data_IF_326622008708
#
_entry.id   IF_326622008708
#
_cell.length_a   1.000
_cell.length_b   1.000
_cell.length_c   1.000
_cell.angle_alpha   90.00
_cell.angle_beta   90.00
_cell.angle_gamma   90.00
#
_symmetry.space_group_name_H-M   'P 1'
#
loop_
_entity.id
_entity.type
_entity.pdbx_description
1 polymer ?
#
# COMPACT_ATOMS: atom_id res chain seq x y z
N UNK A 1 5.58 -23.81 -7.95
CA UNK A 1 6.57 -22.78 -8.03
C UNK A 1 7.94 -23.80 -8.12
N UNK A 2 8.63 -24.35 -6.73
CA UNK A 2 9.63 -24.79 -7.09
C UNK A 2 9.86 -26.16 -8.32
N UNK A 3 8.73 -26.99 -8.23
CA UNK A 3 8.88 -27.76 -9.45
C UNK A 3 9.36 -27.28 -10.55
N UNK A 4 8.87 -25.89 -10.94
CA UNK A 4 8.80 -25.20 -12.55
C UNK A 4 10.35 -24.64 -12.88
N UNK A 5 10.69 -24.39 -11.36
CA UNK A 5 12.00 -23.62 -11.66
C UNK A 5 13.21 -24.13 -10.93
N UNK A 6 13.93 -25.06 -11.49
CA UNK A 6 15.50 -25.69 -10.25
C UNK A 6 16.21 -24.36 -10.27
N UNK A 7 16.66 -24.58 -8.97
CA UNK A 7 17.33 -23.14 -7.79
C UNK A 7 16.35 -22.29 -7.67
N UNK A 8 15.34 -22.25 -7.68
CA UNK A 8 14.34 -21.78 -6.73
C UNK A 8 14.91 -21.30 -5.10
N UNK A 9 15.28 -20.31 -5.21
CA UNK A 9 15.38 -19.78 -3.67
C UNK A 9 14.27 -19.24 -2.55
N UNK A 10 13.72 -19.64 -2.18
CA UNK A 10 12.35 -18.96 -1.26
C UNK A 10 12.71 -18.70 0.12
N UNK A 11 12.26 -17.25 -0.15
CA UNK A 11 12.61 -17.07 1.18
C UNK A 11 11.52 -16.53 1.84
N UNK A 12 11.18 -15.95 3.32
CA UNK A 12 10.42 -15.70 3.95
C UNK A 12 10.00 -14.00 3.73
N UNK A 13 8.79 -14.00 3.61
CA UNK A 13 8.41 -12.33 3.32
C UNK A 13 8.76 -11.26 4.54
N UNK A 14 9.13 -10.54 3.87
CA UNK A 14 9.53 -9.48 5.53
C UNK A 14 8.65 -8.08 4.82
N UNK A 15 7.60 -7.97 5.47
CA UNK A 15 6.80 -6.96 5.29
C UNK A 15 7.23 -5.25 5.73
N UNK A 16 7.96 -5.98 6.67
CA UNK A 16 8.64 -4.07 7.30
C UNK A 16 9.78 -3.53 6.11
N UNK A 17 10.43 -4.92 5.65
CA UNK A 17 11.66 -4.02 4.17
C UNK A 17 10.68 -4.11 3.33
N UNK A 18 9.14 -4.46 2.88
CA UNK A 18 8.38 -3.94 1.81
C UNK A 18 7.91 -3.02 1.80
N UNK A 19 7.56 -2.32 2.77
CA UNK A 19 6.71 -1.45 3.62
C UNK A 19 8.01 -0.04 3.28
N UNK A 20 9.50 -0.68 3.78
CA UNK A 20 10.69 0.64 3.58
C UNK A 20 10.54 0.58 2.05
N UNK A 21 10.96 -0.40 1.39
CA UNK A 21 11.00 0.11 -0.19
C UNK A 21 9.71 0.70 -0.62
N UNK A 22 8.92 0.90 -0.38
CA UNK A 22 7.27 1.36 -0.98
C UNK A 22 7.25 2.65 -0.94
N UNK A 23 7.74 3.02 0.50
CA UNK A 23 8.25 4.82 1.13
C UNK A 23 8.83 5.41 -0.11
N UNK A 24 9.79 4.76 -0.73
CA UNK A 24 10.41 5.95 -1.91
C UNK A 24 10.13 5.89 -2.69
N UNK A 25 8.89 4.98 -2.77
CA UNK A 25 7.94 5.08 -4.06
C UNK A 25 6.94 6.44 -4.00
N UNK A 26 6.35 6.09 -2.53
CA UNK A 26 5.58 7.22 -2.05
C UNK A 26 6.27 8.92 -1.82
N UNK A 27 7.72 8.79 -1.58
CA UNK A 27 8.03 9.96 -1.36
C UNK A 27 8.28 10.54 -2.85
N UNK A 28 8.72 9.72 -4.07
CA UNK A 28 8.48 9.97 -5.32
C UNK A 28 7.27 10.51 -6.06
N UNK A 29 6.18 9.74 -5.35
CA UNK A 29 4.96 10.67 -5.83
C UNK A 29 4.49 12.11 -4.91
N UNK A 30 4.99 12.02 -3.90
CA UNK A 30 5.23 13.66 -2.95
C UNK A 30 5.82 14.69 -4.13
N UNK A 31 6.59 14.26 -4.81
CA UNK A 31 6.78 15.08 -5.97
C UNK A 31 6.09 15.55 -7.07
N UNK A 32 5.12 14.80 -6.97
CA UNK A 32 3.98 15.14 -8.24
C UNK A 32 3.03 15.54 -7.51
N UNK A 33 2.16 15.14 -6.69
CA UNK A 33 1.26 15.39 -5.86
C UNK A 33 1.28 15.87 -4.20
N UNK A 34 0.88 16.64 -3.89
CA UNK A 34 0.88 16.99 -2.26
C UNK A 34 -0.04 15.87 -2.02
N UNK A 35 -0.91 15.54 -2.04
CA UNK A 35 -1.67 14.86 -1.66
C UNK A 35 -1.82 13.14 -2.27
N UNK A 36 -0.39 12.02 -1.00
CA UNK A 36 0.03 10.73 -1.40
C UNK A 36 -1.34 9.80 -0.77
N UNK A 37 -1.54 9.01 -1.44
CA UNK A 37 -2.45 7.71 -0.57
C UNK A 37 -2.07 6.36 -0.55
N UNK A 38 -1.88 5.48 0.42
CA UNK A 38 -1.24 4.16 0.14
C UNK A 38 -2.41 2.99 0.69
N UNK A 39 -2.65 2.58 -0.40
CA UNK A 39 -4.15 1.14 -0.39
C UNK A 39 -3.21 0.35 0.55
N UNK A 40 -2.08 -0.18 0.02
CA UNK A 40 -0.78 -1.26 0.71
C UNK A 40 0.69 -1.39 -0.09
N UNK A 41 1.58 -1.71 0.11
CA UNK A 41 3.11 -1.82 -0.14
C UNK A 41 2.66 -2.66 -1.85
N UNK A 42 3.12 -1.35 -3.16
CA UNK A 42 2.63 -1.98 -4.24
C UNK A 42 1.82 -1.28 -4.75
N UNK A 43 0.72 -0.91 -3.86
CA UNK A 43 -0.34 0.17 -4.68
C UNK A 43 -0.82 1.43 -3.75
N UNK A 44 -0.61 2.46 -4.48
CA UNK A 44 -0.57 3.81 -3.92
C UNK A 44 -1.64 4.83 -5.09
N UNK A 45 -2.23 5.93 -4.45
CA UNK A 45 -2.67 6.68 -5.85
C UNK A 45 -2.77 7.76 -4.80
N UNK A 46 -3.18 8.58 -5.97
CA UNK A 46 -2.94 10.34 -6.01
C UNK A 46 -4.34 11.19 -6.83
N UNK A 47 -4.89 12.39 -6.43
CA UNK A 47 -5.98 12.73 -6.62
C UNK A 47 -5.24 13.37 -8.28
N UNK A 48 -6.40 12.74 -9.35
CA UNK A 48 -6.40 13.03 -10.95
C UNK A 48 -6.19 14.69 -11.02
N UNK A 49 -6.65 15.93 -10.05
CA UNK A 49 -6.47 16.94 -10.31
C UNK A 49 -5.48 17.70 -9.99
N UNK A 50 -4.16 17.09 -9.98
CA UNK A 50 -2.37 16.68 -10.04
C UNK A 50 -2.61 17.35 -11.53
N UNK A 51 -3.31 16.22 -12.33
CA UNK A 51 -3.03 16.92 -13.67
C UNK A 51 -3.35 18.17 -14.52
N UNK A 52 -3.71 19.02 -13.42
CA UNK A 52 -3.91 20.44 -13.83
C UNK A 52 -2.40 21.18 -14.18
N UNK A 53 -1.37 20.72 -13.15
CA UNK A 53 -0.18 21.49 -13.15
C UNK A 53 0.76 20.57 -14.31
N UNK A 54 0.32 19.42 -15.30
CA UNK A 54 1.49 18.63 -15.68
C UNK A 54 0.26 18.94 -17.36
N UNK A 55 -0.71 20.09 -17.32
CA UNK A 55 -1.31 19.50 -18.75
C UNK A 55 -2.55 19.25 -19.07
N UNK A 56 -2.12 17.38 -19.05
CA UNK A 56 -3.24 16.36 -19.19
C UNK A 56 -3.31 15.50 -18.49
N UNK A 57 -4.02 14.26 -18.15
CA UNK A 57 -4.38 13.02 -17.57
C UNK A 57 -2.86 12.00 -17.80
N UNK A 58 -3.05 12.43 -19.56
CA UNK A 58 -1.66 11.52 -19.66
C UNK A 58 -0.33 12.12 -19.46
N UNK A 59 -0.19 13.08 -19.51
CA UNK A 59 1.29 13.94 -19.10
C UNK A 59 1.48 13.76 -17.67
N UNK A 60 0.39 13.70 -16.74
CA UNK A 60 -0.09 13.35 -15.24
C UNK A 60 0.52 12.01 -15.34
N UNK A 61 -0.10 11.10 -15.66
CA UNK A 61 0.85 9.32 -16.05
C UNK A 61 2.15 9.28 -16.35
N UNK A 62 2.79 9.90 -17.56
CA UNK A 62 4.19 10.04 -18.06
C UNK A 62 4.74 10.45 -17.07
N UNK A 63 4.72 11.76 -16.18
CA UNK A 63 5.18 12.33 -14.92
C UNK A 63 5.73 10.98 -14.23
N UNK A 64 4.43 10.33 -13.69
CA UNK A 64 4.23 9.53 -12.55
C UNK A 64 5.14 8.34 -12.94
N UNK A 65 5.15 7.73 -13.76
CA UNK A 65 6.05 6.73 -14.26
C UNK A 65 8.06 6.70 -14.36
N UNK A 66 7.78 8.29 -14.72
CA UNK A 66 9.44 8.81 -14.95
C UNK A 66 9.79 8.83 -13.32
N UNK A 67 8.84 10.25 -12.87
CA UNK A 67 9.76 9.52 -11.47
C UNK A 67 9.99 8.64 -10.67
N UNK A 68 9.02 7.55 -10.58
CA UNK A 68 9.08 6.43 -9.94
C UNK A 68 10.31 5.66 -10.95
N UNK A 69 10.79 5.67 -11.91
CA UNK A 69 12.27 5.11 -12.68
C UNK A 69 13.02 5.93 -12.33
N UNK A 70 13.34 7.11 -12.14
CA UNK A 70 14.08 7.77 -12.23
C UNK A 70 14.62 7.51 -10.07
N UNK A 71 14.08 7.44 -9.46
CA UNK A 71 14.24 7.21 -8.03
C UNK A 71 14.23 5.86 -7.34
N UNK A 72 13.57 4.67 -8.04
CA UNK A 72 13.40 3.76 -7.65
C UNK A 72 13.88 2.40 -8.39
N UNK A 73 14.40 3.45 -9.71
CA UNK A 73 14.63 2.07 -10.91
C UNK A 73 13.76 1.01 -11.09
N UNK A 74 12.64 1.14 -10.74
CA UNK A 74 11.44 0.19 -11.26
C UNK A 74 10.49 0.70 -11.99
N UNK A 75 10.12 -0.64 -12.37
CA UNK A 75 8.60 -0.09 -13.38
C UNK A 75 7.44 -0.03 -12.65
N UNK A 76 5.99 0.58 -13.02
CA UNK A 76 5.13 0.86 -12.41
C UNK A 76 3.51 0.67 -13.75
N UNK A 77 2.43 0.70 -13.42
CA UNK A 77 1.78 0.89 -14.41
C UNK A 77 0.66 1.73 -14.03
N UNK A 78 0.35 2.64 -14.40
CA UNK A 78 -0.54 3.94 -14.11
C UNK A 78 -2.02 3.99 -14.91
N UNK A 79 -3.19 4.16 -14.05
CA UNK A 79 -4.50 4.30 -14.67
C UNK A 79 -5.09 5.51 -13.90
N UNK A 80 -6.23 6.21 -14.87
CA UNK A 80 -7.15 7.44 -14.13
C UNK A 80 -7.89 6.86 -14.53
N UNK A 81 -9.33 7.72 -13.41
CA UNK A 81 -10.54 7.40 -14.10
C UNK A 81 -11.39 7.80 -12.56
N UNK A 82 -12.29 8.12 -12.68
CA UNK A 82 -13.25 8.52 -11.65
C UNK A 82 -13.56 8.25 -10.30
N UNK A 83 -12.49 6.96 -10.24
CA UNK A 83 -12.50 6.31 -8.84
C UNK A 83 -11.42 5.30 -8.89
N UNK A 84 -11.39 4.95 -8.02
CA UNK A 84 -10.21 3.88 -7.45
C UNK A 84 -10.37 2.45 -8.54
N UNK A 85 -11.57 2.02 -8.67
CA UNK A 85 -11.97 1.00 -10.00
C UNK A 85 -11.94 0.87 -11.32
N UNK A 86 -12.16 2.00 -11.29
CA UNK A 86 -11.75 2.85 -12.78
C UNK A 86 -10.35 2.90 -13.37
N UNK A 87 -9.76 3.73 -12.38
CA UNK A 87 -8.08 3.96 -11.61
C UNK A 87 -7.25 2.48 -11.89
N UNK A 88 -7.97 1.45 -11.55
CA UNK A 88 -7.29 0.08 -11.26
C UNK A 88 -7.29 -0.48 -12.52
N UNK A 89 -8.40 -0.49 -13.39
CA UNK A 89 -8.95 -1.40 -14.84
C UNK A 89 -7.77 0.05 -15.81
N UNK A 90 -7.46 0.99 -15.89
CA UNK A 90 -6.82 2.23 -16.30
C UNK A 90 -5.40 1.37 -16.12
N UNK A 91 -4.54 1.43 -15.00
CA UNK A 91 -3.61 0.67 -14.50
C UNK A 91 -2.88 -0.54 -14.99
N UNK A 92 -4.16 -1.68 -15.33
CA UNK A 92 -4.08 -3.20 -15.55
C UNK A 92 -3.86 -2.94 -17.34
N UNK A 93 -4.19 -2.38 -17.90
CA UNK A 93 -4.86 -2.17 -19.33
C UNK A 93 -4.03 -1.51 -20.38
N UNK A 94 -3.12 -0.26 -19.26
CA UNK A 94 -2.41 0.72 -19.70
C UNK A 94 -3.28 1.43 -20.56
N UNK A 95 -4.66 2.12 -20.23
CA UNK A 95 -5.49 2.85 -20.48
C UNK A 95 -5.53 4.12 -19.55
N UNK A 96 -5.83 5.37 -19.70
CA UNK A 96 -5.87 6.46 -19.35
C UNK A 96 -7.65 6.45 -19.59
N UNK A 97 -8.34 6.82 -18.35
CA UNK A 97 -9.83 6.80 -18.16
C UNK A 97 -10.55 5.50 -19.27
N UNK A 98 -10.69 4.65 -18.41
CA UNK A 98 -11.52 3.27 -19.31
C UNK A 98 -13.11 3.27 -19.05
N UNK A 99 -13.55 3.44 -19.98
CA UNK A 99 -14.69 2.89 -20.52
C UNK A 99 -15.80 1.85 -19.73
N UNK A 100 -16.77 2.55 -19.11
CA UNK A 100 -17.95 1.88 -18.05
C UNK A 100 -17.38 0.03 -18.93
N UNK A 101 -18.00 -0.38 -19.85
CA UNK A 101 -17.55 -2.03 -20.68
C UNK A 101 -16.69 -2.14 -19.91
N UNK A 102 -15.57 -1.69 -20.33
CA UNK A 102 -14.19 -2.38 -19.56
C UNK A 102 -13.58 -2.57 -18.32
N UNK A 103 -14.39 -1.44 -17.21
CA UNK A 103 -14.76 -2.03 -15.57
C UNK A 103 -15.47 -2.88 -15.60
N UNK A 104 -16.56 -3.01 -16.07
CA UNK A 104 -17.82 -4.38 -16.29
C UNK A 104 -16.98 -5.85 -16.55
N UNK A 105 -16.26 -5.91 -17.52
CA UNK A 105 -15.21 -6.96 -17.58
C UNK A 105 -14.31 -7.19 -17.25
N UNK A 106 -14.19 -6.58 -16.06
CA UNK A 106 -13.40 -6.64 -15.19
C UNK A 106 -13.02 -7.84 -14.62
N UNK A 107 -12.14 -8.85 -14.55
CA UNK A 107 -12.49 -10.56 -13.41
C UNK A 107 -12.52 -10.08 -12.13
N UNK A 108 -13.35 -10.59 -11.34
CA UNK A 108 -13.43 -10.35 -9.76
C UNK A 108 -11.93 -10.48 -9.04
N UNK A 109 -11.25 -11.53 -9.44
CA UNK A 109 -10.01 -11.97 -8.94
C UNK A 109 -8.76 -11.02 -9.37
N UNK A 110 -8.88 -10.28 -10.03
CA UNK A 110 -8.14 -8.64 -10.41
C UNK A 110 -8.35 -7.70 -9.08
N UNK A 111 -9.62 -7.80 -8.70
CA UNK A 111 -10.16 -6.75 -7.22
C UNK A 111 -9.26 -7.37 -6.02
N UNK A 112 -8.43 -8.78 -6.11
CA UNK A 112 -7.87 -9.24 -4.41
C UNK A 112 -6.87 -7.65 -4.16
N UNK A 113 -6.20 -7.86 -4.83
CA UNK A 113 -5.04 -6.75 -4.49
C UNK A 113 -5.91 -5.45 -4.03
N UNK A 114 -6.60 -5.03 -4.28
CA UNK A 114 -7.23 -4.19 -3.25
C UNK A 114 -7.98 -3.77 -2.29
N UNK A 115 -8.24 -5.25 -1.86
CA UNK A 115 -8.66 -5.78 -0.31
C UNK A 115 -7.73 -6.40 0.22
N UNK A 116 -7.96 -5.50 1.96
CA UNK A 116 -7.17 -6.43 3.03
C UNK A 116 -7.47 -7.34 3.40
N UNK A 117 -8.46 -8.13 3.12
CA UNK A 117 -9.31 -9.41 3.73
C UNK A 117 -8.15 -10.58 3.72
N UNK A 118 -7.88 -11.39 4.52
CA UNK A 118 -7.16 -12.86 4.35
C UNK A 118 -7.25 -13.48 3.03
N UNK A 119 -6.26 -14.11 1.69
CA UNK A 119 -6.75 -14.33 0.87
C UNK A 119 -7.25 -15.56 0.58
N UNK A 120 -6.98 -16.46 1.51
CA UNK A 120 -8.07 -17.64 2.01
C UNK A 120 -9.41 -17.28 1.82
N UNK A 121 -9.85 -16.03 2.60
CA UNK A 121 -11.37 -15.63 2.90
C UNK A 121 -12.03 -15.10 1.40
N UNK A 122 -11.22 -14.23 0.61
CA UNK A 122 -11.37 -13.90 -0.55
C UNK A 122 -11.13 -14.90 -1.64
N UNK A 123 -11.13 -15.87 -1.51
CA UNK A 123 -10.63 -17.12 -2.52
C UNK A 123 -11.66 -17.86 -2.63
N UNK A 124 -12.29 -18.07 -0.98
CA UNK A 124 -13.47 -18.92 -0.89
C UNK A 124 -14.95 -18.38 -1.35
N UNK A 125 -15.06 -16.85 -1.19
CA UNK A 125 -16.25 -15.96 -1.19
C UNK A 125 -15.79 -15.75 -3.09
N UNK A 126 -14.92 -15.52 -3.48
CA UNK A 126 -14.36 -15.42 -5.21
C UNK A 126 -15.15 -16.89 -6.12
N UNK A 127 -14.27 -18.05 -5.35
CA UNK A 127 -15.06 -19.11 -5.71
C UNK A 127 -16.59 -19.56 -6.07
N UNK A 128 -17.00 -18.82 -4.41
CA UNK A 128 -18.42 -19.15 -4.85
C UNK A 128 -19.16 -18.27 -5.53
N UNK A 129 -18.85 -17.49 -5.73
CA UNK A 129 -19.19 -16.24 -7.08
C UNK A 129 -19.37 -16.81 -8.65
N UNK A 130 -18.29 -17.50 -8.29
CA UNK A 130 -17.89 -18.33 -9.79
C UNK A 130 -18.60 -19.34 -9.77
N UNK A 131 -19.03 -20.14 -8.93
CA UNK A 131 -19.76 -21.20 -9.12
C UNK A 131 -21.25 -20.66 -9.27
N UNK A 132 -21.75 -19.73 -8.97
CA UNK A 132 -23.09 -19.75 -9.23
C UNK A 132 -22.66 -18.54 -10.68
N UNK A 133 -21.60 -18.41 -11.19
CA UNK A 133 -21.83 -17.99 -12.31
C UNK A 133 -21.04 -16.22 -12.13
N UNK A 134 -21.06 -15.64 -11.47
CA UNK A 134 -20.90 -14.09 -11.18
C UNK A 134 -19.25 -14.62 -11.09
N UNK A 135 -18.28 -13.70 -12.24
CA UNK A 135 -16.84 -13.60 -12.34
C UNK A 135 -16.42 -12.35 -12.98
N UNK A 136 -17.40 -11.54 -13.30
CA UNK A 136 -16.98 -9.97 -13.66
C UNK A 136 -17.69 -9.05 -12.59
N UNK A 137 -17.40 -7.68 -12.80
CA UNK A 137 -17.36 -6.91 -12.12
C UNK A 137 -19.15 -6.24 -12.03
N UNK A 138 -19.31 -6.60 -13.69
CA UNK A 138 -20.69 -6.25 -14.03
C UNK A 138 -21.80 -7.41 -13.61
N UNK A 139 -20.85 -9.02 -13.64
CA UNK A 139 -22.20 -9.60 -13.05
C UNK A 139 -22.19 -9.18 -11.55
N UNK A 140 -21.46 -9.13 -10.93
CA UNK A 140 -21.47 -8.65 -9.39
C UNK A 140 -22.40 -7.65 -9.38
N UNK A 141 -22.35 -6.87 -9.67
CA UNK A 141 -23.07 -5.50 -9.89
C UNK A 141 -24.82 -5.74 -10.55
N UNK A 142 -24.63 -6.59 -11.22
CA UNK A 142 -25.91 -6.76 -11.67
C UNK A 142 -26.99 -7.98 -10.35
N UNK A 143 -25.55 -8.01 -9.31
CA UNK A 143 -26.81 -8.75 -8.04
C UNK A 143 -27.16 -7.80 -7.39
N UNK A 144 -26.96 -6.65 -7.18
CA UNK A 144 -27.42 -5.91 -6.91
C UNK A 144 -26.54 -5.69 -4.97
N UNK A 145 -26.29 -4.50 -5.01
CA UNK A 145 -25.57 -4.02 -3.35
C UNK A 145 -25.85 -4.71 -2.06
N UNK A 146 -27.24 -4.62 -1.87
CA UNK A 146 -28.08 -5.32 -1.00
C UNK A 146 -27.73 -6.94 -0.59
N UNK A 147 -27.44 -7.82 -1.73
CA UNK A 147 -27.51 -9.33 -1.74
C UNK A 147 -26.12 -9.25 -1.18
N UNK A 148 -25.28 -8.84 -2.08
CA UNK A 148 -23.78 -8.87 -1.66
C UNK A 148 -23.45 -8.74 -0.40
N UNK A 149 -24.12 -7.33 0.13
CA UNK A 149 -23.75 -7.41 1.48
C UNK A 149 -24.32 -7.93 2.52
N UNK A 150 -25.40 -9.05 2.63
CA UNK A 150 -25.92 -10.16 3.46
C UNK A 150 -25.45 -10.92 2.97
N UNK A 151 -24.62 -11.54 2.30
CA UNK A 151 -24.29 -13.00 1.57
C UNK A 151 -23.01 -13.19 2.31
N UNK A 152 -21.96 -12.52 1.76
CA UNK A 152 -20.46 -12.25 1.74
C UNK A 152 -20.05 -11.41 3.02
N UNK A 153 -20.50 -11.42 4.10
CA UNK A 153 -20.10 -10.59 5.36
C UNK A 153 -18.90 -9.33 5.00
N UNK A 154 -17.83 -9.74 5.73
CA UNK A 154 -17.08 -8.28 5.94
C UNK A 154 -15.98 -8.59 3.93
N UNK A 155 -15.98 -9.55 3.99
CA UNK A 155 -15.84 -9.52 1.64
C UNK A 155 -16.92 -9.01 1.31
N UNK A 156 -17.89 -8.90 1.57
CA UNK A 156 -19.00 -8.48 0.84
C UNK A 156 -19.15 -7.27 0.65
N UNK A 157 -18.62 -6.45 2.81
CA UNK A 157 -18.96 -4.71 2.56
C UNK A 157 -17.82 -4.64 1.87
N UNK A 158 -16.66 -5.28 1.95
CA UNK A 158 -15.67 -4.48 1.26
C UNK A 158 -15.67 -4.40 -0.50
N UNK A 159 -16.02 -5.74 -1.50
CA UNK A 159 -16.75 -5.33 -2.32
C UNK A 159 -17.83 -4.62 -2.63
N UNK A 160 -19.10 -4.31 -1.85
CA UNK A 160 -19.49 -2.94 -1.58
C UNK A 160 -19.14 -1.46 -1.86
N UNK A 161 -18.02 -0.95 -0.86
CA UNK A 161 -17.04 -0.27 -0.91
C UNK A 161 -16.56 0.30 -2.27
N UNK A 162 -15.89 -0.77 -2.91
CA UNK A 162 -15.35 -0.77 -3.70
C UNK A 162 -16.00 -0.83 -5.10
N UNK A 163 -17.15 -1.49 -5.01
CA UNK A 163 -18.04 -1.20 -6.59
C UNK A 163 -19.24 -0.35 -6.56
N UNK A 164 -19.64 0.61 -5.25
CA UNK A 164 -20.67 0.93 -4.83
C UNK A 164 -20.46 2.83 -4.45
N UNK A 165 -19.58 2.58 -3.70
CA UNK A 165 -18.82 3.74 -2.99
C UNK A 165 -17.68 4.55 -3.16
N UNK A 166 -17.99 5.73 -3.64
CA UNK A 166 -16.88 6.48 -4.75
C UNK A 166 -15.71 7.23 -3.61
N UNK A 167 -16.39 7.23 -2.00
CA UNK A 167 -15.56 8.16 -1.13
C UNK A 167 -14.44 7.00 -0.05
N UNK A 168 -14.57 5.71 -0.09
CA UNK A 168 -13.76 4.95 0.45
C UNK A 168 -12.05 5.35 0.68
N UNK A 169 -11.57 5.94 -0.78
CA UNK A 169 -10.26 6.86 -0.71
C UNK A 169 -9.87 7.73 0.04
N UNK A 170 -11.14 8.11 0.81
CA UNK A 170 -10.43 9.58 1.78
C UNK A 170 -9.86 9.42 3.12
N UNK A 171 -9.61 7.80 3.22
CA UNK A 171 -9.42 7.45 4.73
C UNK A 171 -8.00 7.37 4.87
N UNK A 172 -7.04 7.25 3.89
CA UNK A 172 -5.57 6.81 4.09
C UNK A 172 -4.78 7.88 3.31
N UNK A 173 -5.01 8.96 3.84
CA UNK A 173 -4.60 10.46 3.43
C UNK A 173 -2.77 10.32 4.10
N UNK A 174 -1.59 9.55 3.35
CA UNK A 174 -0.66 10.48 4.10
C UNK A 174 -0.17 11.43 3.86
N UNK A 175 -0.69 12.23 4.95
CA UNK A 175 0.21 13.69 5.07
C UNK A 175 1.76 13.08 5.24
N UNK A 176 2.27 13.84 4.47
CA UNK A 176 3.72 13.94 4.17
C UNK A 176 4.27 13.57 5.84
N UNK A 177 4.72 12.51 6.23
CA UNK A 177 5.02 12.07 7.44
C UNK A 177 6.52 12.53 7.76
N UNK A 178 6.57 14.24 7.81
CA UNK A 178 7.99 14.52 8.21
C UNK A 178 8.68 13.62 9.38
N UNK A 179 9.28 12.56 9.21
CA UNK A 179 9.59 11.79 10.10
C UNK A 179 10.91 11.33 9.54
N UNK A 180 11.60 11.40 10.88
CA UNK A 180 13.20 11.02 11.13
C UNK A 180 13.12 9.98 11.62
N UNK A 181 13.74 8.72 10.79
CA UNK A 181 14.19 7.19 11.59
C UNK A 181 15.75 7.20 11.62
N UNK A 182 15.90 6.58 12.60
CA UNK A 182 16.71 5.65 12.86
C UNK A 182 16.87 4.41 13.81
N UNK A 183 17.23 3.53 12.49
CA UNK A 183 17.62 2.18 12.98
C UNK A 183 18.83 1.46 13.55
N UNK A 184 18.66 1.04 14.97
CA UNK A 184 19.97 0.04 15.13
C UNK A 184 19.74 -1.16 15.49
N UNK A 185 20.64 -2.08 14.42
CA UNK A 185 20.34 -3.67 14.15
C UNK A 185 22.04 -4.34 15.20
N UNK A 186 21.75 -4.64 16.60
CA UNK A 186 22.74 -5.55 17.43
C UNK A 186 23.30 -6.43 16.88
N UNK A 187 24.31 -6.78 16.31
CA UNK A 187 25.33 -7.93 15.74
C UNK A 187 24.95 -9.91 17.08
N UNK A 188 24.47 -9.34 18.44
CA UNK A 188 24.21 -10.11 19.10
C UNK A 188 22.81 -9.64 20.03
N UNK A 189 22.18 -10.24 20.49
CA UNK A 189 20.70 -9.32 21.19
C UNK A 189 21.22 -9.23 22.53
N UNK A 190 21.16 -8.19 22.75
CA UNK A 190 21.10 -7.33 24.03
C UNK A 190 20.12 -7.60 25.56
N UNK A 191 20.61 -8.46 26.10
CA UNK A 191 19.87 -8.24 27.56
C UNK A 191 19.69 -7.77 28.23
N UNK A 192 21.03 -6.82 28.39
CA UNK A 192 20.93 -6.08 29.31
C UNK A 192 19.94 -4.21 29.17
N UNK A 193 19.29 -3.87 29.87
CA UNK A 193 18.62 -2.80 29.58
C UNK A 193 19.77 -1.12 29.70
N UNK A 194 20.42 -0.88 30.46
CA UNK A 194 21.25 -0.30 30.52
C UNK A 194 22.14 -0.03 29.61
N UNK A 195 22.68 -0.96 28.78
CA UNK A 195 23.78 -1.08 27.39
C UNK A 195 22.81 -0.68 26.14
N UNK A 196 20.99 -1.21 26.19
CA UNK A 196 20.18 -0.91 25.51
C UNK A 196 19.68 0.60 25.68
N UNK A 197 19.37 1.53 26.54
CA UNK A 197 19.14 2.97 26.65
C UNK A 197 20.44 3.83 26.52
N UNK A 198 22.32 3.02 26.39
CA UNK A 198 23.35 3.91 25.79
C UNK A 198 23.30 3.76 24.85
N UNK A 199 22.57 3.24 23.91
CA UNK A 199 22.38 2.79 22.41
C UNK A 199 21.12 3.98 22.22
N UNK A 200 20.19 3.76 22.66
CA UNK A 200 19.20 4.87 22.76
C UNK A 200 19.73 6.15 22.48
N UNK A 201 20.27 6.23 23.95
CA UNK A 201 20.48 7.65 23.74
C UNK A 201 21.71 8.20 22.48
N UNK A 202 22.77 7.25 22.40
CA UNK A 202 23.62 7.62 21.48
C UNK A 202 22.53 8.33 20.19
N UNK A 203 22.03 7.23 19.67
CA UNK A 203 21.06 7.70 18.25
C UNK A 203 20.17 8.59 18.64
N UNK A 204 19.70 8.98 19.56
CA UNK A 204 18.69 10.56 20.05
C UNK A 204 19.43 11.66 19.45
N UNK A 205 20.77 11.60 19.81
CA UNK A 205 21.90 12.62 18.97
C UNK A 205 21.88 12.94 17.77
N UNK A 206 21.70 11.83 16.64
CA UNK A 206 21.65 11.02 15.28
C UNK A 206 20.71 11.83 15.34
N UNK A 207 19.58 11.62 15.80
CA UNK A 207 18.26 11.82 15.21
C UNK A 207 17.74 13.45 15.30
N UNK A 208 18.53 14.16 16.13
CA UNK A 208 18.57 15.65 16.80
C UNK A 208 19.13 16.13 15.35
N UNK A 209 20.13 15.90 14.83
CA UNK A 209 21.40 16.70 13.90
C UNK A 209 20.24 16.34 12.41
N UNK A 210 19.60 15.03 12.12
CA UNK A 210 18.91 15.32 11.35
C UNK A 210 17.59 15.84 11.26
N UNK A 211 16.82 15.95 12.31
CA UNK A 211 15.86 16.82 12.19
C UNK A 211 16.24 18.22 11.81
N UNK A 212 17.39 19.08 12.89
CA UNK A 212 18.29 20.64 12.91
C UNK A 212 18.20 20.43 11.19
N UNK A 213 18.96 19.53 10.20
CA UNK A 213 19.64 19.38 9.06
C UNK A 213 18.20 19.43 7.93
N UNK A 214 17.03 19.05 8.42
CA UNK A 214 15.93 19.04 7.89
C UNK A 214 15.40 20.23 7.81
N UNK A 215 15.37 21.05 8.95
CA UNK A 215 14.69 21.91 9.45
C UNK A 215 12.97 21.91 10.23
N UNK A 216 13.08 20.79 10.96
CA UNK A 216 12.31 20.00 11.60
C UNK A 216 12.32 20.36 13.22
N UNK A 217 11.14 20.26 13.67
CA UNK A 217 10.65 19.90 15.24
C UNK A 217 9.92 18.79 15.18
N UNK A 218 10.16 17.89 16.45
CA UNK A 218 9.34 16.95 16.35
C UNK A 218 8.40 17.32 17.92
N UNK A 219 7.12 16.68 18.17
CA UNK A 219 6.38 16.61 19.31
C UNK A 219 6.31 15.33 19.35
N UNK A 220 6.29 14.21 19.03
CA UNK A 220 6.29 12.98 18.86
C UNK A 220 7.15 12.07 18.70
N UNK A 221 7.56 10.97 19.50
CA UNK A 221 8.83 9.86 19.30
C UNK A 221 8.13 8.51 19.45
N UNK A 222 8.38 7.63 18.71
CA UNK A 222 8.18 6.19 18.34
C UNK A 222 9.13 5.39 18.54
N UNK A 223 9.46 4.63 19.78
CA UNK A 223 10.26 3.38 20.01
C UNK A 223 9.88 2.05 20.06
N UNK A 224 10.44 1.67 18.25
CA UNK A 224 10.13 0.11 18.31
C UNK A 224 11.25 -1.15 18.43
N UNK A 225 11.06 -1.80 19.53
CA UNK A 225 11.88 -2.79 20.00
C UNK A 225 11.86 -4.36 19.36
N UNK A 226 12.60 -4.97 18.64
CA UNK A 226 12.46 -6.12 18.20
C UNK A 226 13.02 -6.85 19.37
N UNK A 227 12.28 -8.06 19.96
CA UNK A 227 12.49 -8.52 20.93
C UNK A 227 12.83 -10.23 20.47
N UNK A 228 13.73 -11.25 20.42
CA UNK A 228 14.07 -12.19 20.46
C UNK A 228 13.61 -13.62 21.59
N UNK A 229 12.45 -13.94 21.72
CA UNK A 229 12.25 -14.38 23.21
C UNK A 229 12.10 -16.06 22.49
N UNK A 230 11.88 -16.96 23.63
CA UNK A 230 11.94 -18.20 23.50
C UNK A 230 10.44 -18.68 22.70
N UNK A 231 9.67 -17.98 22.52
CA UNK A 231 8.72 -18.29 20.96
C UNK A 231 8.76 -17.37 20.00
N UNK A 232 10.41 -17.30 19.44
CA UNK A 232 10.42 -16.15 18.42
C UNK A 232 10.55 -14.94 18.54
N UNK A 233 10.13 -13.93 17.28
CA UNK A 233 10.40 -12.75 17.63
C UNK A 233 9.28 -12.29 17.50
N UNK A 234 9.87 -11.14 18.68
CA UNK A 234 8.14 -9.94 19.29
C UNK A 234 8.08 -8.51 18.74
N UNK A 235 7.59 -8.13 17.94
CA UNK A 235 7.90 -6.60 18.39
C UNK A 235 7.20 -5.80 18.91
N UNK A 236 7.59 -4.54 19.61
CA UNK A 236 6.80 -4.11 20.67
C UNK A 236 7.20 -2.36 20.52
N UNK A 237 6.05 -1.42 20.25
CA UNK A 237 6.29 -0.27 20.36
C UNK A 237 5.87 0.46 21.22
N UNK A 238 6.17 1.70 21.48
CA UNK A 238 5.38 2.72 22.44
C UNK A 238 5.56 4.33 21.80
N UNK A 239 4.56 4.64 21.66
CA UNK A 239 4.68 6.34 21.08
C UNK A 239 4.82 7.14 22.72
N UNK A 240 5.34 8.38 22.37
CA UNK A 240 5.51 9.18 23.25
C UNK A 240 5.28 10.53 22.82
N UNK A 241 3.91 11.65 23.19
CA UNK A 241 3.59 12.74 22.57
C UNK A 241 3.85 14.10 23.23
#
# INVERSE_FOLDING_TARGET
AEHLCDGLLVMPSDPGRSLRAFNVVLDALGEVSATVCMVKPGIAWIPASASRTFGSEEALCERVVDVIAEQTGSECYVGIGEGLLQAWVGALQGVVDPDESRVSDLSLRHLKPLMSQKESDLDQVLDSLAALGVRTVGDLQALGAGHVLARFGEVGQSLYRLLWQVDALHKAERAPEDFVEQTVVFSTPVADLGVALGYLLEQSGSLVEKLVAKQMATNEVDITAIILGAMGRVERSRRWA
#
